data_IF_301956282130
#
_entry.id   IF_301956282130
#
_cell.length_a   1.000
_cell.length_b   1.000
_cell.length_c   1.000
_cell.angle_alpha   90.00
_cell.angle_beta   90.00
_cell.angle_gamma   90.00
#
_symmetry.space_group_name_H-M   'P 1'
#
loop_
_entity.id
_entity.type
_entity.pdbx_description
1 polymer ?
#
# COMPACT_ATOMS: atom_id res chain seq x y z
N UNK A 1 3.38 -17.36 -30.61
CA UNK A 1 5.07 -17.31 -31.03
C UNK A 1 5.83 -18.56 -30.41
N UNK A 2 7.11 -18.78 -30.79
CA UNK A 2 7.65 -19.92 -30.20
C UNK A 2 8.89 -19.91 -30.59
N UNK A 3 9.82 -20.04 -29.77
CA UNK A 3 11.36 -20.41 -29.46
C UNK A 3 12.16 -20.74 -30.49
N UNK A 4 12.70 -19.32 -30.97
CA UNK A 4 13.57 -19.82 -32.40
C UNK A 4 14.74 -21.30 -32.00
N UNK A 5 14.91 -21.13 -30.60
CA UNK A 5 16.13 -22.41 -30.46
C UNK A 5 15.29 -23.99 -30.50
N UNK A 6 14.14 -23.72 -29.44
CA UNK A 6 13.77 -25.39 -28.78
C UNK A 6 11.93 -25.20 -29.42
N UNK A 7 11.44 -24.71 -30.21
CA UNK A 7 10.23 -24.37 -30.95
C UNK A 7 8.64 -24.65 -29.53
N UNK A 8 9.31 -24.05 -28.11
CA UNK A 8 8.42 -23.80 -26.76
C UNK A 8 7.68 -22.53 -27.08
N UNK A 9 6.30 -23.09 -26.81
CA UNK A 9 5.98 -21.67 -26.66
C UNK A 9 6.43 -20.34 -25.63
N UNK A 10 6.47 -19.35 -26.15
CA UNK A 10 7.55 -18.01 -25.39
C UNK A 10 5.97 -17.50 -24.20
N UNK A 11 6.72 -17.23 -23.31
CA UNK A 11 5.83 -16.21 -22.19
C UNK A 11 6.55 -14.97 -21.69
N UNK A 12 6.27 -14.29 -21.19
CA UNK A 12 6.92 -12.95 -20.61
C UNK A 12 8.34 -12.45 -20.52
N UNK A 13 9.12 -13.48 -19.88
CA UNK A 13 10.84 -13.85 -19.56
C UNK A 13 11.17 -14.04 -21.13
N UNK A 14 10.73 -13.63 -22.03
CA UNK A 14 11.36 -14.26 -23.86
C UNK A 14 12.61 -13.16 -23.72
N UNK A 15 13.67 -13.35 -24.24
CA UNK A 15 14.84 -12.84 -25.29
C UNK A 15 14.66 -12.56 -26.55
N UNK A 16 15.33 -11.00 -26.70
CA UNK A 16 15.33 -11.16 -28.79
C UNK A 16 16.68 -10.81 -28.93
N UNK A 17 17.22 -11.18 -29.67
CA UNK A 17 18.69 -10.62 -30.40
C UNK A 17 18.72 -9.46 -31.23
N UNK A 18 20.11 -8.79 -31.39
CA UNK A 18 19.57 -8.16 -32.29
C UNK A 18 19.14 -7.66 -33.94
N UNK A 19 18.82 -9.30 -34.58
CA UNK A 19 18.18 -9.28 -35.47
C UNK A 19 16.81 -9.97 -35.15
N UNK A 20 16.09 -9.75 -33.50
CA UNK A 20 14.81 -9.99 -33.96
C UNK A 20 14.44 -11.69 -33.90
N UNK A 21 15.41 -12.55 -33.38
CA UNK A 21 14.79 -13.90 -33.25
C UNK A 21 14.53 -13.48 -31.58
N UNK A 22 13.90 -14.40 -31.53
CA UNK A 22 12.74 -14.82 -29.99
C UNK A 22 13.32 -16.01 -29.69
N UNK A 23 14.10 -15.87 -27.76
CA UNK A 23 14.02 -16.80 -27.18
C UNK A 23 13.32 -17.23 -26.35
N UNK A 24 12.80 -18.21 -25.57
CA UNK A 24 12.15 -18.60 -24.39
C UNK A 24 12.96 -18.45 -22.98
N UNK A 25 13.84 -18.25 -23.25
CA UNK A 25 15.19 -18.57 -21.75
C UNK A 25 16.27 -17.69 -22.58
N UNK A 26 17.42 -17.28 -21.16
CA UNK A 26 18.36 -17.24 -21.64
C UNK A 26 19.86 -18.43 -21.95
N UNK A 27 18.97 -19.75 -21.32
CA UNK A 27 19.36 -20.70 -22.19
C UNK A 27 19.28 -21.03 -22.95
N UNK A 28 18.28 -20.63 -23.97
CA UNK A 28 17.97 -20.80 -25.10
C UNK A 28 19.15 -19.88 -26.12
N UNK A 29 19.05 -18.73 -25.20
CA UNK A 29 20.02 -17.77 -26.15
C UNK A 29 21.25 -18.22 -26.20
N UNK A 30 22.16 -18.38 -25.03
CA UNK A 30 23.52 -18.82 -24.95
C UNK A 30 24.22 -20.01 -25.10
N UNK A 31 23.06 -20.87 -25.77
CA UNK A 31 22.96 -22.30 -26.35
C UNK A 31 22.96 -22.05 -27.78
N UNK A 32 22.79 -20.82 -28.06
CA UNK A 32 22.18 -20.76 -30.16
C UNK A 32 23.77 -20.25 -30.36
N UNK A 33 24.15 -20.59 -31.64
CA UNK A 33 25.37 -20.62 -32.20
C UNK A 33 25.21 -19.42 -32.57
N UNK A 34 25.98 -18.36 -31.63
CA UNK A 34 26.27 -16.65 -32.20
C UNK A 34 26.55 -16.76 -33.64
N UNK A 35 26.16 -16.34 -34.02
CA UNK A 35 26.47 -15.69 -35.96
C UNK A 35 26.89 -14.13 -35.83
N UNK A 36 26.69 -13.60 -34.60
CA UNK A 36 26.28 -12.30 -34.57
C UNK A 36 26.54 -12.11 -33.11
N UNK A 37 27.45 -11.16 -32.62
CA UNK A 37 28.04 -10.65 -31.25
C UNK A 37 26.92 -9.54 -30.86
N UNK A 38 25.88 -9.55 -30.03
CA UNK A 38 25.33 -8.86 -29.44
C UNK A 38 25.69 -7.98 -28.61
N UNK A 39 26.79 -8.00 -28.08
CA UNK A 39 27.97 -6.95 -26.80
C UNK A 39 28.00 -5.96 -27.89
N UNK A 40 28.43 -6.06 -29.27
CA UNK A 40 28.59 -4.72 -29.62
C UNK A 40 27.73 -3.55 -29.75
N UNK A 41 26.49 -4.20 -29.89
CA UNK A 41 24.64 -3.19 -30.00
C UNK A 41 25.29 -1.67 -29.03
N UNK A 42 25.15 -0.76 -29.72
CA UNK A 42 24.31 0.39 -28.61
C UNK A 42 23.65 0.59 -27.75
N UNK A 43 22.50 -0.64 -27.82
CA UNK A 43 21.80 -0.51 -27.12
C UNK A 43 20.89 -1.81 -25.86
N UNK A 44 22.09 -2.68 -26.02
CA UNK A 44 22.39 -3.86 -25.68
C UNK A 44 22.22 -4.02 -24.00
N UNK A 45 23.34 -2.88 -23.28
CA UNK A 45 22.89 -2.69 -21.76
C UNK A 45 21.65 -1.99 -21.79
N UNK A 46 21.51 -0.87 -22.18
CA UNK A 46 19.30 -0.79 -22.32
C UNK A 46 19.04 -1.56 -21.87
N UNK A 47 18.65 -2.55 -23.12
CA UNK A 47 17.86 -4.09 -22.98
C UNK A 47 17.91 -4.63 -21.91
N UNK A 48 18.75 -5.13 -21.88
CA UNK A 48 19.32 -6.11 -20.71
C UNK A 48 18.66 -5.63 -19.32
N UNK A 49 19.20 -4.12 -18.96
CA UNK A 49 18.80 -3.41 -17.90
C UNK A 49 17.34 -3.40 -17.71
N UNK A 50 16.58 -2.76 -18.48
CA UNK A 50 15.04 -2.81 -18.34
C UNK A 50 14.48 -4.38 -18.27
N UNK A 51 14.98 -5.53 -19.06
CA UNK A 51 14.83 -6.77 -18.80
C UNK A 51 14.37 -7.14 -17.68
N UNK A 52 16.14 -6.86 -17.16
CA UNK A 52 16.35 -7.27 -15.73
C UNK A 52 15.27 -6.60 -14.41
N UNK A 53 15.44 -5.59 -14.93
CA UNK A 53 14.51 -4.95 -13.42
C UNK A 53 13.04 -5.74 -13.94
N UNK A 54 12.31 -5.65 -14.91
CA UNK A 54 10.87 -6.22 -15.42
C UNK A 54 10.92 -7.42 -14.83
N UNK A 55 11.83 -8.33 -15.30
CA UNK A 55 11.93 -9.70 -14.71
C UNK A 55 11.90 -9.95 -12.86
N UNK A 56 12.87 -9.27 -12.42
CA UNK A 56 12.79 -9.15 -11.09
C UNK A 56 11.69 -8.84 -10.14
N UNK A 57 10.91 -7.71 -10.94
CA UNK A 57 9.50 -7.52 -10.22
C UNK A 57 8.31 -8.34 -10.69
N UNK A 58 8.41 -8.65 -11.90
CA UNK A 58 6.89 -9.62 -12.54
C UNK A 58 7.29 -10.68 -11.33
N UNK A 59 8.35 -11.61 -11.01
CA UNK A 59 8.47 -12.32 -10.21
C UNK A 59 8.66 -11.92 -8.45
N UNK A 60 8.40 -11.02 -7.89
CA UNK A 60 8.85 -10.39 -6.61
C UNK A 60 8.02 -9.29 -6.21
N UNK A 61 7.50 -8.30 -6.90
CA UNK A 61 5.84 -7.10 -6.55
C UNK A 61 5.29 -7.60 -5.58
N UNK A 62 4.36 -9.01 -6.16
CA UNK A 62 3.58 -8.96 -4.81
C UNK A 62 4.03 -9.75 -3.10
N UNK A 63 5.10 -10.45 -3.44
CA UNK A 63 5.63 -10.92 -2.31
C UNK A 63 6.10 -9.54 -1.52
N UNK A 64 6.99 -8.73 -1.96
CA UNK A 64 7.65 -7.65 -1.53
C UNK A 64 6.22 -6.74 -0.98
N UNK A 65 5.15 -6.23 -1.06
CA UNK A 65 4.17 -6.12 -0.57
C UNK A 65 3.25 -6.45 0.19
N UNK A 66 3.53 -7.92 0.27
CA UNK A 66 2.87 -8.53 1.25
C UNK A 66 3.58 -9.03 2.19
N UNK A 67 4.88 -8.67 1.90
CA UNK A 67 6.38 -9.00 3.19
C UNK A 67 6.33 -7.75 3.76
N UNK A 68 5.69 -6.49 3.47
CA UNK A 68 5.20 -5.27 3.97
C UNK A 68 4.35 -5.02 5.29
N UNK A 69 3.40 -6.10 4.66
CA UNK A 69 2.39 -6.44 5.80
C UNK A 69 2.64 -7.09 7.04
N UNK A 70 1.87 -7.06 8.30
CA UNK A 70 1.18 -5.86 8.89
C UNK A 70 2.33 -4.84 9.46
N UNK A 71 3.28 -4.68 9.41
CA UNK A 71 4.18 -3.65 10.32
C UNK A 71 4.65 -2.43 9.40
N UNK A 72 3.87 -1.97 8.45
CA UNK A 72 4.16 -1.05 7.36
C UNK A 72 2.90 -0.84 6.73
N UNK A 73 2.83 0.33 6.56
CA UNK A 73 1.73 0.95 5.60
C UNK A 73 1.48 0.69 4.22
N UNK A 74 0.53 -0.09 3.74
CA UNK A 74 0.08 -1.07 2.47
C UNK A 74 -0.01 -0.17 1.36
N UNK A 75 -0.65 1.08 1.63
CA UNK A 75 -0.69 2.10 0.51
C UNK A 75 0.18 2.68 0.23
N UNK A 76 0.42 3.32 1.26
CA UNK A 76 2.13 3.66 0.65
C UNK A 76 3.56 3.16 0.36
N UNK A 77 3.47 1.63 0.64
CA UNK A 77 4.66 0.58 -0.29
C UNK A 77 3.81 0.51 -1.64
N UNK A 78 2.43 0.32 -2.02
CA UNK A 78 2.58 0.65 -3.23
C UNK A 78 2.47 1.72 -4.04
N UNK A 79 2.38 2.76 -3.36
CA UNK A 79 3.09 4.58 -3.99
C UNK A 79 4.70 4.25 -4.34
N UNK A 80 5.16 3.26 -3.06
CA UNK A 80 6.49 3.71 -3.92
C UNK A 80 7.03 2.47 -4.72
N UNK A 81 6.26 1.69 -4.46
CA UNK A 81 6.66 0.45 -5.61
C UNK A 81 6.19 1.22 -7.22
N UNK A 82 4.98 1.98 -7.07
CA UNK A 82 4.85 2.65 -8.50
C UNK A 82 5.63 3.72 -8.62
N UNK A 83 6.09 4.63 -7.64
CA UNK A 83 7.44 5.75 -7.92
C UNK A 83 8.59 5.26 -8.36
N UNK A 84 9.18 4.40 -7.82
CA UNK A 84 10.10 3.08 -8.79
C UNK A 84 10.38 2.72 -9.94
N UNK A 85 8.58 2.88 -10.10
CA UNK A 85 8.63 1.84 -11.89
C UNK A 85 8.31 3.55 -12.81
N UNK A 86 8.16 4.50 -12.23
CA UNK A 86 8.19 6.00 -12.60
C UNK A 86 9.68 6.18 -13.09
N UNK A 87 10.70 5.68 -12.34
CA UNK A 87 11.97 6.19 -12.64
C UNK A 87 12.49 5.48 -13.38
N UNK A 88 12.16 4.26 -13.70
CA UNK A 88 12.49 3.19 -14.90
C UNK A 88 11.56 4.01 -16.33
N UNK A 89 10.32 4.37 -16.02
CA UNK A 89 10.57 5.09 -17.23
C UNK A 89 10.91 6.75 -17.78
N UNK A 90 11.50 7.10 -16.48
CA UNK A 90 12.14 8.60 -16.84
C UNK A 90 13.49 8.29 -17.44
N UNK A 91 14.36 7.09 -17.30
CA UNK A 91 15.33 6.24 -17.34
C UNK A 91 15.53 6.44 -18.99
N UNK A 92 14.52 5.56 -19.25
CA UNK A 92 14.05 5.01 -20.63
C UNK A 92 13.09 5.76 -21.89
N UNK A 93 13.01 7.12 -21.32
CA UNK A 93 11.91 8.23 -21.73
C UNK A 93 11.99 8.41 -23.03
N UNK A 94 13.15 8.43 -23.78
CA UNK A 94 13.54 8.94 -25.19
C UNK A 94 13.02 7.45 -26.04
N UNK A 95 13.10 5.79 -25.41
CA UNK A 95 12.44 4.91 -26.48
C UNK A 95 11.23 4.89 -26.30
N UNK A 96 10.39 5.85 -24.95
CA UNK A 96 8.62 5.75 -25.37
C UNK A 96 8.13 6.63 -26.04
N UNK A 97 8.85 7.80 -26.30
CA UNK A 97 8.48 8.66 -27.32
C UNK A 97 8.43 8.76 -28.84
N UNK A 98 9.52 7.60 -28.90
CA UNK A 98 10.15 7.14 -30.69
C UNK A 98 9.33 5.95 -30.58
N UNK A 99 8.63 5.79 -29.60
CA UNK A 99 7.90 4.40 -29.83
C UNK A 99 9.15 2.86 -30.03
N UNK A 100 10.24 3.40 -29.64
CA UNK A 100 11.30 2.16 -30.25
C UNK A 100 11.34 2.27 -31.77
N UNK A 101 11.55 3.16 -32.50
CA UNK A 101 11.74 3.28 -33.44
C UNK A 101 12.78 2.99 -34.41
N UNK A 102 13.80 2.71 -33.30
CA UNK A 102 15.51 2.77 -33.58
C UNK A 102 15.78 0.86 -33.72
N UNK A 103 15.62 0.53 -34.45
CA UNK A 103 16.01 -1.12 -34.58
C UNK A 103 15.23 -2.23 -33.45
N UNK A 104 15.77 -3.45 -33.32
CA UNK A 104 15.38 -4.26 -32.58
C UNK A 104 14.95 -3.93 -31.17
N UNK A 105 16.64 -3.65 -30.66
CA UNK A 105 16.37 -3.53 -28.99
C UNK A 105 15.68 -2.22 -28.46
N UNK A 106 15.98 -0.84 -29.50
CA UNK A 106 15.17 -0.03 -29.22
C UNK A 106 13.33 -0.34 -28.81
N UNK A 107 12.97 -1.26 -30.31
CA UNK A 107 11.56 -1.53 -30.22
C UNK A 107 11.65 -2.69 -28.93
N UNK A 108 12.09 -2.94 -28.46
CA UNK A 108 12.09 -3.58 -27.56
C UNK A 108 12.19 -3.66 -25.99
N UNK A 109 12.87 -2.32 -26.01
CA UNK A 109 13.06 -1.50 -24.91
C UNK A 109 11.43 -1.04 -24.66
N UNK A 110 11.14 -0.59 -25.86
CA UNK A 110 9.53 0.32 -25.71
C UNK A 110 8.68 -0.86 -25.62
N UNK A 111 9.07 -2.22 -25.86
CA UNK A 111 7.53 -3.20 -25.24
C UNK A 111 7.70 -3.68 -23.56
N UNK A 112 9.16 -3.33 -23.43
CA UNK A 112 9.15 -3.59 -22.09
C UNK A 112 8.73 -2.45 -21.11
N UNK A 113 8.43 -1.10 -21.33
CA UNK A 113 7.72 0.38 -20.81
C UNK A 113 6.46 0.05 -20.80
N UNK A 114 5.80 -0.96 -22.03
CA UNK A 114 4.59 -1.18 -22.14
C UNK A 114 4.07 -2.18 -21.25
N UNK A 115 4.76 -3.21 -20.80
CA UNK A 115 4.71 -4.35 -19.68
C UNK A 115 4.34 -3.48 -18.50
N UNK A 116 5.72 -2.88 -17.97
CA UNK A 116 5.57 -1.61 -16.51
C UNK A 116 4.47 -1.11 -16.67
N UNK A 117 3.76 -0.88 -17.78
CA UNK A 117 2.88 -0.26 -17.45
C UNK A 117 1.30 -0.70 -17.17
N UNK A 118 1.60 -2.05 -17.64
CA UNK A 118 0.18 -3.19 -17.12
C UNK A 118 0.90 -3.56 -15.56
N UNK A 119 2.38 -3.48 -15.59
CA UNK A 119 2.51 -3.89 -14.08
C UNK A 119 2.31 -2.96 -12.83
N UNK A 120 2.33 -1.09 -13.25
CA UNK A 120 2.19 -0.70 -12.52
C UNK A 120 1.15 -0.50 -12.20
N UNK A 121 -0.62 -0.86 -13.18
CA UNK A 121 -1.55 -0.95 -12.84
C UNK A 121 -1.81 -2.07 -11.94
N UNK A 122 -1.78 -3.02 -12.53
CA UNK A 122 -1.78 -3.83 -11.53
C UNK A 122 -1.69 -3.93 -10.05
N UNK A 123 -0.52 -2.98 -9.19
CA UNK A 123 0.50 -2.74 -8.23
C UNK A 123 -0.73 -1.70 -8.04
N UNK A 124 -1.12 -0.50 -8.46
CA UNK A 124 -1.95 0.26 -8.13
C UNK A 124 -3.61 -0.40 -7.52
N UNK A 125 -4.10 -1.39 -8.10
CA UNK A 125 -5.41 -1.99 -8.23
C UNK A 125 -4.94 -3.67 -7.14
N UNK A 126 -3.93 -3.79 -6.86
CA UNK A 126 -3.59 -4.76 -5.33
C UNK A 126 -4.07 -3.98 -4.34
N UNK A 127 -4.37 -5.18 -3.48
CA UNK A 127 -5.11 -5.14 -2.32
C UNK A 127 -4.44 -5.72 -1.45
N UNK A 128 -4.10 -5.20 -0.20
CA UNK A 128 -3.49 -6.62 1.19
C UNK A 128 -4.78 -7.55 1.42
N UNK A 129 -4.23 -9.03 1.52
CA UNK A 129 -5.21 -9.66 2.37
C UNK A 129 -5.41 -9.16 3.87
N UNK A 130 -6.75 -9.37 4.10
CA UNK A 130 -7.20 -8.43 5.73
C UNK A 130 -6.88 -9.96 6.63
N UNK A 131 -6.16 -9.37 7.58
CA UNK A 131 -6.31 -10.25 8.74
C UNK A 131 -7.14 -9.50 9.41
N UNK A 132 -8.43 -10.27 10.00
CA UNK A 132 -9.70 -10.38 11.37
C UNK A 132 -8.50 -9.55 12.31
N UNK A 133 -9.14 -8.60 13.21
CA UNK A 133 -8.54 -8.15 14.15
C UNK A 133 -10.09 -8.37 15.28
N UNK A 134 -9.67 -8.10 16.45
CA UNK A 134 -10.86 -8.20 17.63
C UNK A 134 -10.86 -6.82 18.54
N UNK A 135 -11.51 -6.12 18.19
CA UNK A 135 -11.64 -4.22 19.18
C UNK A 135 -12.65 -5.02 20.10
N UNK A 136 -12.00 -4.55 21.48
CA UNK A 136 -13.12 -4.47 22.26
C UNK A 136 -13.10 -3.21 23.21
N UNK A 137 -14.08 -2.56 23.61
CA UNK A 137 -14.39 -1.16 24.53
C UNK A 137 -15.05 -1.63 25.46
N UNK A 138 -14.48 -0.32 26.59
CA UNK A 138 -14.77 -0.88 27.95
C UNK A 138 -15.62 0.64 28.61
N UNK A 139 -16.64 0.45 29.30
CA UNK A 139 -17.30 1.61 30.18
C UNK A 139 -17.13 1.02 31.31
N UNK A 140 -16.32 1.87 32.21
CA UNK A 140 -16.45 1.59 34.12
C UNK A 140 -16.16 2.63 34.39
N UNK A 141 -17.58 2.63 35.46
CA UNK A 141 -17.67 3.48 36.45
C UNK A 141 -17.54 3.63 37.97
N UNK A 142 -17.09 4.29 38.68
CA UNK A 142 -16.28 3.65 39.77
C UNK A 142 -17.13 3.86 41.18
N UNK A 143 -18.21 4.91 40.99
CA UNK A 143 -19.07 4.65 41.74
C UNK A 143 -20.88 5.01 41.68
N UNK A 144 -21.80 5.30 42.41
CA UNK A 144 -23.03 5.49 42.45
C UNK A 144 -23.47 7.32 41.96
N UNK A 145 -22.04 7.70 41.85
CA UNK A 145 -21.59 9.12 41.42
C UNK A 145 -21.62 9.42 39.46
N UNK A 146 -21.49 8.10 39.49
CA UNK A 146 -21.15 7.82 37.43
C UNK A 146 -20.17 8.38 37.40
N UNK A 147 -19.00 8.34 38.41
CA UNK A 147 -17.29 9.22 37.59
C UNK A 147 -17.01 8.07 36.71
N UNK A 148 -17.66 8.00 35.68
CA UNK A 148 -16.48 7.24 34.52
C UNK A 148 -14.84 6.91 34.14
N UNK A 149 -14.06 6.39 34.19
CA UNK A 149 -12.50 5.94 34.14
C UNK A 149 -12.57 6.69 31.93
N UNK A 150 -11.93 7.76 32.46
CA UNK A 150 -11.82 8.33 31.10
C UNK A 150 -10.54 7.59 29.83
N UNK A 151 -9.66 6.90 30.52
CA UNK A 151 -8.49 6.18 30.13
C UNK A 151 -7.90 5.04 30.21
N UNK A 152 -6.90 4.49 29.88
CA UNK A 152 -6.31 2.94 30.16
C UNK A 152 -5.52 3.22 31.11
N UNK A 153 -4.78 4.68 31.39
CA UNK A 153 -3.83 4.97 32.77
C UNK A 153 -4.25 5.12 33.77
N UNK A 154 -5.58 5.38 34.25
CA UNK A 154 -6.52 5.59 35.70
C UNK A 154 -6.91 3.96 35.49
N UNK A 155 -7.50 3.56 34.54
CA UNK A 155 -8.04 2.11 34.48
C UNK A 155 -7.10 0.97 34.63
N UNK A 156 -5.70 1.36 34.36
CA UNK A 156 -4.53 0.09 34.25
C UNK A 156 -4.25 0.37 36.31
N UNK A 157 -4.11 1.72 36.83
CA UNK A 157 -4.19 1.74 38.27
C UNK A 157 -5.46 1.27 39.32
N UNK A 158 -6.28 1.33 38.59
CA UNK A 158 -7.83 1.11 39.28
C UNK A 158 -7.77 -0.96 39.15
N UNK A 159 -7.32 -1.55 38.23
CA UNK A 159 -7.05 -2.25 38.47
C UNK A 159 -5.53 -3.08 39.28
N UNK A 160 -4.83 -2.29 39.32
CA UNK A 160 -3.64 -2.83 40.22
C UNK A 160 -4.17 -2.45 41.74
N UNK A 161 -5.10 -1.78 41.80
CA UNK A 161 -6.14 -0.83 43.14
C UNK A 161 -6.75 -2.41 43.51
N UNK A 162 -6.87 -3.19 42.27
CA UNK A 162 -8.32 -4.16 42.61
C UNK A 162 -7.95 -5.97 43.23
N UNK A 163 -6.23 -5.53 42.64
CA UNK A 163 -5.49 -6.41 42.74
C UNK A 163 -5.91 -7.56 41.51
N UNK A 164 -6.58 -6.83 40.41
CA UNK A 164 -6.73 -7.40 39.73
C UNK A 164 -5.33 -7.60 38.23
N UNK A 165 -4.39 -8.09 38.44
CA UNK A 165 -3.10 -8.16 37.73
C UNK A 165 -3.13 -9.29 36.75
N UNK A 166 -3.84 -10.02 36.50
CA UNK A 166 -3.80 -10.93 35.28
C UNK A 166 -4.54 -10.75 34.32
N UNK A 167 -5.64 -9.47 34.88
CA UNK A 167 -6.39 -8.55 33.81
C UNK A 167 -5.46 -7.48 32.98
N UNK A 168 -4.81 -6.88 34.24
CA UNK A 168 -3.62 -5.63 33.44
C UNK A 168 -2.64 -6.61 32.62
N UNK A 169 -2.18 -7.44 32.88
CA UNK A 169 -1.09 -8.14 32.08
C UNK A 169 -2.00 -8.67 30.07
N UNK A 170 -2.62 -8.95 30.75
CA UNK A 170 -3.99 -9.53 29.47
C UNK A 170 -4.30 -7.95 28.43
N UNK A 171 -4.33 -6.65 29.07
CA UNK A 171 -4.64 -5.40 28.24
C UNK A 171 -3.76 -5.43 27.44
N UNK A 172 -2.28 -4.91 28.56
CA UNK A 172 -1.19 -3.71 28.73
C UNK A 172 -0.53 -3.52 27.16
N UNK A 173 -0.47 -4.23 26.48
CA UNK A 173 0.00 -4.50 25.17
C UNK A 173 -0.80 -4.41 24.51
N UNK A 174 -2.33 -4.58 24.42
CA UNK A 174 -3.36 -4.02 22.96
C UNK A 174 -3.78 -3.10 23.13
N UNK A 175 -3.84 -1.87 24.12
CA UNK A 175 -4.03 -0.73 23.86
C UNK A 175 -4.75 0.16 22.87
N UNK A 176 -5.69 0.13 22.44
CA UNK A 176 -5.91 1.27 21.19
C UNK A 176 -4.92 2.57 21.18
N UNK A 177 -4.66 2.40 20.35
CA UNK A 177 -3.32 3.64 19.76
C UNK A 177 -4.43 4.79 20.34
N UNK A 178 -5.70 5.17 19.46
CA UNK A 178 -6.37 6.32 19.56
C UNK A 178 -7.41 6.76 20.45
N UNK A 179 -8.14 5.09 21.05
CA UNK A 179 -9.50 5.26 21.79
C UNK A 179 -9.10 5.33 23.29
N UNK A 180 -8.98 5.98 24.24
CA UNK A 180 -8.94 6.02 25.14
C UNK A 180 -9.19 4.83 25.86
N UNK A 181 -10.30 3.91 25.99
CA UNK A 181 -10.68 2.92 26.83
C UNK A 181 -11.16 1.64 25.89
N UNK A 182 -10.17 1.54 24.79
CA UNK A 182 -10.43 0.58 23.58
C UNK A 182 -9.37 -0.73 23.85
N UNK A 183 -9.68 -1.56 23.15
CA UNK A 183 -7.91 -2.65 23.15
C UNK A 183 -8.49 -3.23 21.39
N UNK A 184 -7.35 -4.28 21.11
CA UNK A 184 -7.31 -4.83 20.27
C UNK A 184 -6.64 -6.66 20.39
N UNK A 185 -7.27 -7.34 19.73
CA UNK A 185 -6.20 -9.01 20.10
C UNK A 185 -6.14 -9.32 18.53
N UNK A 186 -5.47 -9.84 18.04
CA UNK A 186 -4.85 -10.68 17.11
C UNK A 186 -6.01 -11.88 16.68
N UNK A 187 -6.22 -12.28 17.63
CA UNK A 187 -7.00 -13.75 17.30
C UNK A 187 -8.70 -13.58 18.63
N UNK A 188 -9.01 -14.48 18.07
CA UNK A 188 -10.41 -14.70 19.31
C UNK A 188 -10.17 -14.89 20.25
N UNK A 189 -9.68 -16.32 20.40
CA UNK A 189 -9.28 -17.09 21.66
C UNK A 189 -8.73 -16.11 23.04
N UNK A 190 -7.99 -14.89 22.25
CA UNK A 190 -7.37 -14.26 23.33
C UNK A 190 -8.10 -13.03 23.96
N UNK A 191 -9.05 -12.62 22.82
CA UNK A 191 -10.24 -11.99 23.51
C UNK A 191 -11.19 -12.70 24.48
N UNK A 192 -11.30 -14.06 24.15
CA UNK A 192 -12.12 -14.45 24.85
C UNK A 192 -11.78 -14.93 26.41
N UNK A 193 -10.27 -15.10 26.29
CA UNK A 193 -9.37 -15.35 27.75
C UNK A 193 -10.10 -13.50 28.59
N UNK A 194 -9.75 -12.95 28.11
CA UNK A 194 -10.00 -11.45 28.13
C UNK A 194 -11.35 -10.88 29.10
N UNK A 195 -12.68 -11.52 28.22
CA UNK A 195 -13.61 -11.57 28.52
C UNK A 195 -13.84 -12.32 29.77
N UNK A 196 -13.60 -13.93 29.97
CA UNK A 196 -13.75 -14.27 30.97
C UNK A 196 -12.92 -13.67 32.54
N UNK A 197 -11.45 -13.59 32.35
CA UNK A 197 -10.96 -12.27 33.24
C UNK A 197 -11.89 -11.08 33.55
N UNK A 198 -12.43 -10.49 32.83
CA UNK A 198 -13.11 -9.00 33.26
C UNK A 198 -14.47 -10.14 33.82
N UNK A 199 -15.39 -11.12 33.30
CA UNK A 199 -16.18 -11.44 34.28
C UNK A 199 -15.82 -12.53 35.66
N UNK A 200 -14.82 -13.00 36.02
CA UNK A 200 -14.00 -13.05 36.94
C UNK A 200 -13.92 -12.11 38.29
N UNK A 201 -13.45 -10.73 37.75
CA UNK A 201 -13.50 -9.81 38.62
C UNK A 201 -13.98 -8.96 38.58
N UNK A 202 -15.22 -8.13 37.46
CA UNK A 202 -16.68 -7.55 37.80
C UNK A 202 -17.89 -8.28 37.46
N UNK A 203 -17.91 -9.68 37.79
CA UNK A 203 -19.00 -10.74 37.00
C UNK A 203 -19.55 -10.66 35.96
N UNK A 204 -20.40 -11.67 35.01
CA UNK A 204 -20.38 -11.33 33.87
C UNK A 204 -21.85 -10.52 33.78
N UNK A 205 -22.13 -10.02 34.60
CA UNK A 205 -23.09 -8.90 34.28
C UNK A 205 -22.39 -7.88 33.38
N UNK A 206 -21.60 -7.26 34.42
CA UNK A 206 -20.52 -6.27 33.83
C UNK A 206 -20.26 -6.77 32.60
N UNK A 207 -19.69 -7.53 31.75
CA UNK A 207 -19.44 -8.22 30.50
C UNK A 207 -20.68 -7.60 29.84
N UNK A 208 -22.16 -8.05 29.97
CA UNK A 208 -22.58 -7.90 29.23
C UNK A 208 -23.17 -6.32 28.90
N UNK A 209 -22.77 -5.70 29.79
CA UNK A 209 -23.98 -4.06 30.17
C UNK A 209 -22.76 -3.18 29.72
N UNK A 210 -21.22 -3.63 29.77
CA UNK A 210 -20.17 -2.32 29.59
C UNK A 210 -19.26 -3.28 29.11
N UNK A 211 -19.26 -3.65 28.52
CA UNK A 211 -17.99 -4.23 27.54
C UNK A 211 -18.56 -4.34 25.80
N UNK A 212 -17.96 -3.65 24.84
CA UNK A 212 -18.29 -4.00 23.57
C UNK A 212 -17.46 -4.57 22.79
N UNK A 213 -17.65 -5.15 21.84
CA UNK A 213 -16.61 -6.48 21.41
C UNK A 213 -17.40 -6.88 19.83
N UNK A 214 -16.65 -6.58 18.90
CA UNK A 214 -16.65 -6.59 17.47
C UNK A 214 -14.73 -7.29 16.60
N UNK A 215 -15.10 -7.24 15.50
CA UNK A 215 -14.24 -8.01 14.55
C UNK A 215 -13.94 -6.32 13.95
N UNK A 216 -12.70 -6.32 13.65
CA UNK A 216 -11.76 -5.18 13.25
C UNK A 216 -10.91 -5.44 12.16
N UNK A 217 -10.48 -4.36 11.30
CA UNK A 217 -9.65 -4.16 10.40
C UNK A 217 -8.41 -2.95 11.24
N UNK A 218 -6.98 -3.35 10.44
CA UNK A 218 -6.08 -2.19 10.93
C UNK A 218 -6.54 -1.72 9.46
N UNK A 219 -5.96 -0.10 9.46
CA UNK A 219 -6.45 0.92 8.82
C UNK A 219 -5.29 0.54 7.80
N UNK A 220 -5.49 0.58 6.16
CA UNK A 220 -4.64 0.72 4.84
C UNK A 220 -4.00 2.03 4.61
N UNK A 221 -4.55 3.32 5.79
CA UNK A 221 -3.88 4.16 5.29
C UNK A 221 -2.72 4.82 6.02
N UNK A 222 -2.56 3.78 6.92
CA UNK A 222 -1.60 3.71 8.05
C UNK A 222 -1.20 4.67 9.19
N UNK A 223 -2.33 4.86 9.60
CA UNK A 223 -2.66 5.39 11.10
C UNK A 223 -2.00 4.43 12.12
N UNK A 224 -2.25 3.33 11.74
CA UNK A 224 -1.94 2.59 12.86
C UNK A 224 -3.08 1.96 13.32
N UNK A 225 -4.48 2.65 13.35
CA UNK A 225 -5.74 2.50 13.88
C UNK A 225 -6.57 1.20 13.57
N UNK A 226 -7.17 0.76 14.20
CA UNK A 226 -7.99 -0.56 14.60
C UNK A 226 -9.75 0.56 14.11
N UNK A 227 -10.79 -0.12 13.07
CA UNK A 227 -11.45 -0.16 12.67
C UNK A 227 -12.41 -0.95 13.11
N UNK A 228 -13.60 -1.27 13.52
CA UNK A 228 -14.47 -1.68 13.68
C UNK A 228 -15.13 -2.20 12.31
N UNK A 229 -15.40 -3.34 11.88
CA UNK A 229 -15.97 -3.93 10.61
C UNK A 229 -17.71 -3.85 11.33
N UNK A 230 -18.30 -2.59 10.98
CA UNK A 230 -19.29 -2.14 11.70
C UNK A 230 -19.57 -1.24 10.16
N UNK A 231 -20.99 -1.32 9.98
CA UNK A 231 -22.08 -0.74 8.75
C UNK A 231 -21.85 0.31 7.90
N UNK A 232 -20.60 1.07 8.50
CA UNK A 232 -20.56 2.87 7.61
C UNK A 232 -19.16 2.57 6.96
N UNK A 233 -18.26 1.59 6.89
CA UNK A 233 -17.29 2.04 5.84
C UNK A 233 -17.36 1.32 4.50
N UNK A 234 -18.15 2.69 3.97
CA UNK A 234 -18.08 2.70 2.14
C UNK A 234 -17.39 1.80 1.39
N UNK A 235 -16.99 0.76 1.49
CA UNK A 235 -16.01 0.22 0.52
C UNK A 235 -15.81 0.42 -1.07
N UNK A 236 -16.75 0.69 -1.45
CA UNK A 236 -17.45 1.07 -2.76
C UNK A 236 -16.64 2.62 -2.76
N UNK A 237 -16.75 2.85 -1.93
CA UNK A 237 -16.80 4.86 -2.05
C UNK A 237 -14.95 5.08 -2.27
N UNK A 238 -13.96 3.90 -1.34
CA UNK A 238 -12.82 3.88 -1.22
C UNK A 238 -11.56 2.73 -2.27
N UNK A 239 -12.87 2.31 -3.26
CA UNK A 239 -12.11 1.33 -4.48
C UNK A 239 -11.56 0.20 -4.03
N UNK A 240 -12.36 -0.13 -2.70
CA UNK A 240 -11.60 -1.22 -2.03
C UNK A 240 -10.59 -1.32 -1.06
N UNK A 241 -9.94 0.11 -0.98
CA UNK A 241 -8.94 0.05 0.10
C UNK A 241 -10.41 0.02 1.60
N UNK A 242 -9.60 -0.45 2.71
CA UNK A 242 -9.89 -0.06 4.31
C UNK A 242 -9.33 1.18 5.04
N UNK A 243 -9.76 2.53 5.20
CA UNK A 243 -9.73 3.66 5.59
C UNK A 243 -9.89 3.72 7.02
N UNK A 244 -9.52 4.12 8.14
CA UNK A 244 -10.22 4.70 9.19
C UNK A 244 -10.87 6.39 9.03
N UNK A 245 -11.82 6.52 9.92
CA UNK A 245 -12.42 7.86 9.61
C UNK A 245 -11.27 8.81 10.17
N UNK A 246 -10.45 9.06 10.61
CA UNK A 246 -8.89 9.64 10.88
C UNK A 246 -8.60 9.78 9.92
N UNK A 247 -8.41 9.01 8.78
CA UNK A 247 -7.42 8.48 8.11
C UNK A 247 -8.19 9.57 6.85
N UNK A 248 -9.07 8.79 6.58
CA UNK A 248 -10.38 9.82 5.87
C UNK A 248 -10.37 11.05 5.65
N UNK A 249 -10.91 11.87 7.06
CA UNK A 249 -10.49 12.77 7.49
C UNK A 249 -9.10 13.82 7.40
N UNK A 250 -8.41 13.29 7.01
CA UNK A 250 -6.84 13.67 7.09
C UNK A 250 -6.44 14.12 5.28
N UNK A 251 -7.66 13.70 4.40
CA UNK A 251 -7.43 13.76 3.07
C UNK A 251 -6.41 13.36 2.37
N UNK A 252 -5.21 11.99 3.28
CA UNK A 252 -4.59 11.69 3.03
C UNK A 252 -4.53 10.27 1.88
N UNK A 253 -5.00 9.16 2.42
CA UNK A 253 -5.68 8.34 2.01
C UNK A 253 -6.19 7.89 0.50
N UNK A 254 -6.37 7.23 0.14
CA UNK A 254 -7.33 6.88 -1.28
C UNK A 254 -7.27 8.12 -2.44
N UNK A 255 -8.35 7.98 -3.65
CA UNK A 255 -8.08 8.49 -4.68
C UNK A 255 -8.75 10.10 -3.98
N UNK A 256 -8.47 10.93 -5.34
CA UNK A 256 -9.54 12.20 -5.64
C UNK A 256 -10.18 11.47 -6.87
N UNK A 257 -11.67 11.88 -6.63
CA UNK A 257 -12.79 12.11 -7.91
C UNK A 257 -11.61 12.38 -8.96
N UNK A 258 -12.14 12.28 -10.40
CA UNK A 258 -11.71 12.80 -11.65
C UNK A 258 -12.04 14.37 -11.51
N UNK A 259 -13.34 14.75 -10.94
CA UNK A 259 -13.50 16.00 -10.98
C UNK A 259 -12.66 16.73 -9.94
N UNK A 260 -12.43 16.38 -8.22
CA UNK A 260 -11.03 16.63 -7.86
C UNK A 260 -10.18 16.66 -8.12
N UNK A 261 -9.66 15.99 -8.74
CA UNK A 261 -8.20 15.47 -9.51
C UNK A 261 -7.64 16.84 -10.39
N UNK A 262 -9.15 17.19 -11.49
CA UNK A 262 -9.05 18.13 -12.14
C UNK A 262 -9.11 19.40 -11.53
N UNK A 263 -9.68 19.74 -10.45
CA UNK A 263 -9.60 21.15 -10.19
C UNK A 263 -7.79 21.06 -8.75
N UNK A 264 -8.01 20.26 -8.46
CA UNK A 264 -6.83 20.67 -8.13
C UNK A 264 -5.36 20.71 -8.88
N UNK A 265 -5.47 19.94 -9.79
CA UNK A 265 -4.63 20.21 -11.12
C UNK A 265 -4.68 21.38 -11.94
N UNK A 266 -5.95 21.78 -12.37
CA UNK A 266 -5.96 23.61 -12.73
C UNK A 266 -5.94 24.76 -11.80
N UNK A 267 -6.26 24.73 -10.10
CA UNK A 267 -5.82 25.88 -9.07
C UNK A 267 -4.43 25.82 -9.09
N UNK A 268 -3.76 25.13 -9.84
CA UNK A 268 -2.23 24.91 -9.51
C UNK A 268 -1.18 25.57 -10.40
N UNK A 269 -1.81 25.70 -11.54
CA UNK A 269 -1.15 26.77 -12.78
C UNK A 269 -1.51 28.04 -12.63
N UNK A 270 -2.63 28.26 -12.12
CA UNK A 270 -2.93 30.09 -11.11
C UNK A 270 -1.80 30.22 -10.14
N UNK A 271 -1.67 30.26 -9.36
CA UNK A 271 -0.50 30.39 -8.39
C UNK A 271 0.63 29.86 -8.00
N UNK A 272 1.68 30.61 -7.99
CA UNK A 272 3.36 30.43 -7.44
C UNK A 272 3.04 30.32 -5.67
N UNK A 273 2.27 29.31 -5.19
CA UNK A 273 1.97 29.19 -3.78
C UNK A 273 1.92 27.97 -3.07
N UNK A 274 1.83 27.00 -4.19
CA UNK A 274 1.70 25.32 -3.77
C UNK A 274 2.27 24.94 -2.44
N UNK A 275 2.97 25.31 -2.55
CA UNK A 275 4.76 24.86 -1.22
C UNK A 275 3.35 25.74 -0.01
N UNK A 276 3.62 26.86 -0.01
CA UNK A 276 3.30 27.79 1.06
C UNK A 276 1.65 27.06 1.63
N UNK A 277 0.79 26.72 0.50
CA UNK A 277 -0.76 26.70 0.81
C UNK A 277 -0.65 25.66 1.20
N UNK A 278 0.19 23.74 1.12
CA UNK A 278 -0.33 22.86 1.29
C UNK A 278 0.85 22.53 2.43
N UNK A 279 2.27 23.31 2.75
CA UNK A 279 2.97 22.88 4.08
C UNK A 279 2.80 23.46 5.23
N UNK A 280 1.48 24.75 5.26
CA UNK A 280 1.10 24.85 6.54
C UNK A 280 0.32 24.34 7.29
N UNK A 281 -0.80 23.79 6.09
CA UNK A 281 -2.24 22.65 6.46
C UNK A 281 -2.20 21.53 6.32
N UNK A 282 -1.03 20.86 5.35
CA UNK A 282 -1.48 19.61 5.11
C UNK A 282 0.13 18.76 5.19
N UNK A 283 0.43 17.71 5.08
CA UNK A 283 1.16 16.55 4.76
C UNK A 283 1.52 16.86 3.64
N UNK A 284 2.48 17.68 2.80
CA UNK A 284 2.85 17.79 1.64
C UNK A 284 3.11 16.26 0.80
N UNK A 285 4.03 15.10 1.79
CA UNK A 285 4.15 13.98 1.34
C UNK A 285 3.10 13.03 0.75
N UNK A 286 2.34 13.26 1.59
CA UNK A 286 1.04 12.76 1.42
C UNK A 286 -0.25 13.08 0.64
N UNK A 287 -0.13 14.35 0.26
CA UNK A 287 -0.55 14.76 -0.70
C UNK A 287 -0.21 14.65 -2.31
N UNK A 288 1.20 14.61 -2.37
CA UNK A 288 1.69 14.53 -3.92
C UNK A 288 1.39 12.99 -4.05
N UNK A 289 1.30 11.93 -2.91
CA UNK A 289 1.16 10.67 -3.45
C UNK A 289 -0.02 10.52 -3.68
N UNK A 290 -0.80 10.91 -2.82
CA UNK A 290 -2.84 10.44 -3.28
C UNK A 290 -2.80 11.63 -4.78
N UNK A 291 -2.19 12.63 -5.62
CA UNK A 291 -1.81 13.08 -6.73
C UNK A 291 -1.16 12.08 -7.90
N UNK A 292 -0.19 11.89 -7.15
CA UNK A 292 -0.12 10.34 -8.68
C UNK A 292 -0.79 9.60 -8.56
N UNK A 293 -1.18 9.28 -7.41
CA UNK A 293 -2.14 8.09 -6.89
C UNK A 293 -3.16 7.92 -8.76
N UNK A 294 -4.07 9.10 -8.29
CA UNK A 294 -4.82 9.19 -8.89
C UNK A 294 -4.91 9.57 -10.51
N UNK A 295 -3.90 10.45 -10.74
CA UNK A 295 -3.50 10.41 -12.31
C UNK A 295 -2.97 9.27 -12.53
N UNK A 296 -2.25 8.36 -12.15
CA UNK A 296 -2.06 7.00 -12.57
C UNK A 296 -3.64 6.34 -12.61
N UNK A 297 -4.77 6.34 -11.92
CA UNK A 297 -5.79 5.42 -12.19
C UNK A 297 -6.40 6.01 -12.91
N UNK A 298 -6.19 7.31 -13.00
CA UNK A 298 -7.67 8.05 -14.27
C UNK A 298 -6.50 8.52 -15.85
N UNK A 299 -5.41 7.62 -15.81
CA UNK A 299 -4.51 7.56 -16.82
C UNK A 299 -4.19 9.41 -17.27
N UNK A 300 -3.80 9.96 -16.09
CA UNK A 300 -3.81 11.56 -16.47
C UNK A 300 -1.82 11.66 -16.52
N UNK A 301 -1.42 12.79 -17.09
CA UNK A 301 0.01 13.00 -17.30
C UNK A 301 -0.15 13.82 -15.69
N UNK A 302 1.60 13.36 -15.54
CA UNK A 302 1.55 14.31 -14.13
C UNK A 302 1.78 16.08 -14.24
N UNK A 303 1.49 16.63 -13.04
CA UNK A 303 1.86 17.99 -13.58
C UNK A 303 3.48 18.01 -13.25
N UNK A 304 3.77 19.23 -13.93
CA UNK A 304 5.26 19.08 -13.49
C UNK A 304 5.60 19.65 -12.52
N UNK A 305 4.70 20.01 -11.41
CA UNK A 305 5.24 20.48 -10.21
C UNK A 305 4.98 18.90 -8.80
N UNK A 306 5.05 17.98 -9.82
CA UNK A 306 5.28 16.70 -8.87
C UNK A 306 6.28 16.60 -8.66
N UNK A 307 7.52 16.89 -9.47
CA UNK A 307 9.08 16.52 -9.12
C UNK A 307 9.77 17.65 -8.38
N UNK A 308 8.83 18.24 -7.76
CA UNK A 308 9.68 19.48 -6.67
C UNK A 308 9.79 18.48 -5.00
N UNK A 309 10.94 17.48 -5.28
CA UNK A 309 11.29 16.24 -4.08
C UNK A 309 12.61 17.85 -3.69
N UNK A 310 12.35 18.49 -2.45
CA UNK A 310 13.24 18.86 -1.94
C UNK A 310 14.45 19.85 -2.60
N UNK A 311 14.34 21.01 -2.48
CA UNK A 311 15.33 22.04 -1.95
C UNK A 311 15.27 22.80 -0.32
#
# INVERSE_FOLDING_TARGET
>A
MNCFNCEQKIDDTYRVNQVGEVFCSDDCYDVFPHSMDDTAHPYIDDYEGIRTNYLDWLQNWQVDLQSTYPNKYPLHAVDEMNDKIDEVFETYLDYYQTKGDDGVFANEIYQYLLKFEELQNKILHWRPERKIYYYLSVDVYLDESGSQIQNWYEFAKYLYDKIAVNLFFLLKDNVHPHDNMAFYFENQSYLNEVLDEFANVFGSAFVEDNIYSDEAYLCDGGCNDYEVIGNEVDMDALDGWFICCSCERSDYPGFFTKVELLNELDLTDVQGDIRLKYSKTYNWYSYIRKVKRSCRYYELKFPHWIDFEYG
#
